data_IF_882577650018
#
_entry.id   IF_882577650018
#
_cell.length_a   1.000
_cell.length_b   1.000
_cell.length_c   1.000
_cell.angle_alpha   90.00
_cell.angle_beta   90.00
_cell.angle_gamma   90.00
#
_symmetry.space_group_name_H-M   'P 1'
#
loop_
_entity.id
_entity.type
_entity.pdbx_description
1 polymer ?
#
# COMPACT_ATOMS: atom_id res chain seq x y z
N UNK A 1 -10.11 -10.32 -4.77
CA UNK A 1 -8.75 -9.73 -4.07
C UNK A 1 -9.06 -8.59 -3.08
N UNK A 2 -8.10 -8.89 -2.10
CA UNK A 2 -8.71 -7.96 -0.56
C UNK A 2 -7.88 -6.90 -0.79
N UNK A 3 -8.62 -5.51 -0.39
CA UNK A 3 -8.28 -4.23 -0.07
C UNK A 3 -7.97 -4.26 1.25
N UNK A 4 -6.31 -3.64 2.18
CA UNK A 4 -6.04 -3.57 3.18
C UNK A 4 -5.72 -2.38 3.28
N UNK A 5 -6.37 -1.64 4.12
CA UNK A 5 -5.85 -0.12 4.41
C UNK A 5 -6.46 0.35 6.06
N UNK A 6 -5.95 1.35 6.16
CA UNK A 6 -5.85 2.24 7.77
C UNK A 6 -7.72 1.95 7.81
N UNK A 7 -8.46 2.20 9.48
CA UNK A 7 -9.13 2.54 9.65
C UNK A 7 -10.18 3.36 8.93
N UNK A 8 -11.20 2.88 8.11
CA UNK A 8 -12.49 4.09 7.91
C UNK A 8 -13.25 4.90 8.59
N UNK A 9 -12.17 4.99 9.58
CA UNK A 9 -12.28 6.17 10.89
C UNK A 9 -11.67 7.10 10.64
N UNK A 10 -10.40 6.58 9.74
CA UNK A 10 -9.55 7.69 9.36
C UNK A 10 -9.69 8.51 8.12
N UNK A 11 -9.41 9.58 7.72
CA UNK A 11 -9.67 10.25 6.50
C UNK A 11 -8.92 9.71 5.07
N UNK A 12 -7.64 8.88 5.68
CA UNK A 12 -7.36 8.08 4.80
C UNK A 12 -7.63 7.22 4.60
N UNK A 13 -8.06 6.18 5.30
CA UNK A 13 -9.14 5.43 5.46
C UNK A 13 -10.57 5.20 4.45
N UNK A 14 -11.05 6.23 4.67
CA UNK A 14 -12.01 6.87 3.62
C UNK A 14 -11.99 6.92 2.14
N UNK A 15 -10.58 7.59 1.99
CA UNK A 15 -9.79 7.76 0.79
C UNK A 15 -9.26 6.32 0.02
N UNK A 16 -8.99 5.39 0.60
CA UNK A 16 -8.28 4.13 0.50
C UNK A 16 -10.09 3.45 -0.06
N UNK A 17 -10.83 3.24 0.64
CA UNK A 17 -11.97 2.77 0.49
C UNK A 17 -12.69 3.33 -0.73
N UNK A 18 -12.69 4.80 -0.61
CA UNK A 18 -13.45 5.32 -2.52
C UNK A 18 -12.33 5.04 -3.41
N UNK A 19 -11.03 4.83 -3.40
CA UNK A 19 -10.50 4.45 -4.44
C UNK A 19 -10.50 2.95 -4.63
N UNK A 20 -10.96 1.85 -4.03
CA UNK A 20 -11.46 0.63 -4.16
C UNK A 20 -12.59 0.24 -5.08
N UNK A 21 -13.58 1.81 -4.43
CA UNK A 21 -15.60 1.48 -4.72
C UNK A 21 -14.97 1.96 -6.37
N UNK A 22 -14.28 3.00 -6.61
CA UNK A 22 -13.70 3.37 -7.63
C UNK A 22 -13.36 2.81 -9.47
N UNK A 23 -12.64 1.87 -8.73
CA UNK A 23 -11.98 0.89 -9.98
C UNK A 23 -12.79 -0.83 -9.81
N UNK A 24 -13.83 -0.67 -9.68
CA UNK A 24 -14.32 -2.70 -9.64
C UNK A 24 -13.33 -3.53 -11.30
N UNK A 25 -12.77 -3.05 -11.80
CA UNK A 25 -12.69 -3.74 -12.68
C UNK A 25 -11.60 -4.52 -12.13
N UNK A 26 -10.48 -3.76 -11.04
CA UNK A 26 -9.11 -4.30 -10.35
C UNK A 26 -10.02 -5.62 -9.76
N UNK A 27 -10.55 -5.74 -9.19
CA UNK A 27 -11.81 -7.15 -8.57
C UNK A 27 -11.43 -7.11 -7.16
N UNK A 28 -11.57 -6.39 -6.69
CA UNK A 28 -11.64 -6.06 -5.03
C UNK A 28 -13.02 -6.45 -4.61
N UNK A 29 -13.01 -7.62 -4.03
CA UNK A 29 -14.21 -8.16 -3.14
C UNK A 29 -14.59 -7.42 -1.67
N UNK A 30 -13.49 -7.12 -1.25
CA UNK A 30 -13.59 -6.71 0.25
C UNK A 30 -12.51 -5.91 0.62
N UNK A 31 -12.67 -4.55 1.07
CA UNK A 31 -11.87 -3.75 2.45
C UNK A 31 -11.68 -4.42 3.55
N UNK A 32 -10.39 -4.47 3.94
CA UNK A 32 -10.13 -4.82 5.39
C UNK A 32 -9.34 -4.01 6.16
N UNK A 33 -9.59 -3.54 7.01
CA UNK A 33 -9.13 -2.70 7.55
C UNK A 33 -7.74 -3.33 8.93
N UNK A 34 -6.29 -2.60 8.59
CA UNK A 34 -5.18 -3.36 9.18
C UNK A 34 -5.24 -3.82 10.68
N UNK A 35 -6.25 -3.32 11.38
CA UNK A 35 -6.49 -3.46 13.08
C UNK A 35 -7.18 -4.90 12.65
N UNK A 36 -7.67 -5.48 11.64
CA UNK A 36 -9.01 -6.63 11.64
C UNK A 36 -7.77 -7.70 11.60
N UNK A 37 -8.65 -8.72 11.79
CA UNK A 37 -7.67 -10.18 11.10
C UNK A 37 -7.91 -10.12 10.11
N UNK A 38 -6.56 -10.55 9.24
CA UNK A 38 -6.68 -10.76 7.67
C UNK A 38 -6.57 -12.11 7.23
N UNK A 39 -7.85 -12.51 6.60
CA UNK A 39 -8.51 -13.72 6.19
C UNK A 39 -7.66 -13.97 5.23
N UNK A 40 -7.11 -15.58 4.94
CA UNK A 40 -6.52 -15.84 3.62
C UNK A 40 -7.19 -15.70 2.53
N UNK A 41 -6.47 -15.23 1.37
CA UNK A 41 -6.64 -14.79 0.18
C UNK A 41 -5.96 -15.16 -1.01
N UNK A 42 -5.69 -15.37 -2.47
CA UNK A 42 -5.05 -15.49 -3.18
C UNK A 42 -3.87 -14.24 -3.29
N UNK A 43 -4.71 -12.66 -2.96
CA UNK A 43 -4.02 -11.91 -3.54
C UNK A 43 -4.54 -10.77 -2.48
N UNK A 44 -4.31 -9.71 -2.34
CA UNK A 44 -4.64 -8.52 -2.00
C UNK A 44 -3.66 -7.52 -1.83
N UNK A 45 -4.37 -6.03 -2.24
CA UNK A 45 -3.46 -4.46 -2.37
C UNK A 45 -3.45 -4.22 -1.39
N UNK A 46 -2.29 -3.56 -0.52
CA UNK A 46 -2.54 -3.20 0.53
C UNK A 46 -1.72 -1.15 0.39
N UNK A 47 -2.46 -0.36 0.97
CA UNK A 47 -2.06 0.76 1.38
C UNK A 47 -1.22 0.68 2.42
N UNK A 48 0.07 1.07 2.32
CA UNK A 48 1.01 1.42 3.62
C UNK A 48 1.82 2.41 3.98
N UNK A 49 2.03 2.72 5.27
CA UNK A 49 3.25 3.63 5.56
C UNK A 49 4.07 3.30 6.09
N UNK A 50 5.54 3.72 6.58
CA UNK A 50 6.64 3.62 7.00
C UNK A 50 6.47 3.26 8.06
N UNK A 51 5.78 2.82 9.31
CA UNK A 51 5.37 2.89 10.81
C UNK A 51 5.56 1.71 10.96
N UNK A 52 6.21 1.27 12.43
CA UNK A 52 6.65 0.27 12.66
C UNK A 52 5.34 -0.76 13.03
N UNK A 53 4.15 -0.46 12.89
CA UNK A 53 3.10 -1.29 13.14
C UNK A 53 3.04 -1.90 11.53
N UNK A 54 2.69 -1.07 10.66
CA UNK A 54 2.74 -1.48 9.49
C UNK A 54 3.65 -2.73 9.05
N UNK A 55 4.94 -2.16 9.52
CA UNK A 55 6.33 -2.77 9.29
C UNK A 55 6.29 -4.21 9.75
N UNK A 56 5.63 -4.40 10.66
CA UNK A 56 5.42 -5.55 11.61
C UNK A 56 4.68 -6.12 10.79
N UNK A 57 3.13 -6.30 10.81
CA UNK A 57 2.12 -6.60 10.30
C UNK A 57 2.35 -7.33 8.53
N UNK A 58 2.84 -6.10 7.63
CA UNK A 58 3.25 -6.84 6.43
C UNK A 58 4.01 -8.67 6.48
N UNK A 59 4.98 -8.98 7.00
CA UNK A 59 4.98 -10.33 6.69
C UNK A 59 4.06 -10.85 7.05
N UNK A 60 3.64 -10.74 8.29
CA UNK A 60 2.35 -11.90 8.56
C UNK A 60 1.31 -11.92 7.22
N UNK A 61 0.84 -10.88 6.92
CA UNK A 61 -0.35 -10.80 5.74
C UNK A 61 0.34 -11.69 4.78
N UNK A 62 1.74 -11.72 4.23
CA UNK A 62 2.62 -11.75 3.22
C UNK A 62 2.55 -13.57 3.62
N UNK A 63 2.47 -14.17 4.43
CA UNK A 63 2.49 -15.80 4.77
C UNK A 63 1.05 -16.36 4.44
N UNK A 64 -0.11 -15.48 4.76
CA UNK A 64 -1.32 -16.00 4.45
C UNK A 64 -1.95 -15.45 2.99
N UNK A 65 -1.06 -14.32 2.19
CA UNK A 65 -1.44 -14.28 1.31
C UNK A 65 -0.22 -14.05 0.29
N UNK A 66 -1.14 -14.91 -0.80
CA UNK A 66 -0.04 -15.62 -2.06
C UNK A 66 0.61 -14.46 -3.10
N UNK A 67 -0.05 -13.27 -3.05
CA UNK A 67 0.10 -12.23 -3.84
C UNK A 67 -0.31 -10.97 -3.52
N UNK A 68 0.52 -9.98 -2.92
CA UNK A 68 0.35 -8.67 -2.20
C UNK A 68 1.03 -8.15 -2.96
N UNK A 69 0.41 -6.62 -3.60
CA UNK A 69 0.97 -5.49 -3.87
C UNK A 69 0.73 -4.37 -2.93
N UNK A 70 1.69 -3.55 -3.48
CA UNK A 70 1.33 -2.13 -2.21
C UNK A 70 0.93 -0.99 -2.44
N UNK A 71 0.81 -0.21 -1.82
CA UNK A 71 1.00 1.49 -2.60
C UNK A 71 0.65 2.58 -1.39
N UNK A 72 1.67 3.29 -1.63
CA UNK A 72 1.69 4.25 -0.57
C UNK A 72 1.79 5.93 -1.15
N UNK A 73 2.02 6.92 -0.15
CA UNK A 73 2.19 8.04 -0.81
C UNK A 73 3.06 8.81 -0.19
N UNK A 74 3.95 10.10 -0.51
CA UNK A 74 4.80 10.72 -0.06
C UNK A 74 3.85 12.49 -0.02
N UNK A 75 4.02 12.69 1.56
CA UNK A 75 3.31 13.68 1.62
C UNK A 75 4.47 15.28 1.85
N UNK A 76 6.05 15.11 1.36
CA UNK A 76 6.80 15.99 1.12
C UNK A 76 8.04 15.75 0.54
N UNK A 77 8.79 16.56 -0.11
CA UNK A 77 9.86 16.24 -1.14
C UNK A 77 10.85 15.56 -0.78
N UNK A 78 10.95 15.25 0.41
CA UNK A 78 12.17 14.41 1.07
C UNK A 78 11.09 13.57 1.96
N UNK A 79 11.28 12.36 2.06
CA UNK A 79 10.62 11.28 2.51
C UNK A 79 11.81 10.20 3.46
N UNK A 80 10.72 9.61 4.38
CA UNK A 80 11.94 9.35 5.80
C UNK A 80 12.54 8.40 4.99
N UNK A 81 13.57 7.65 5.78
CA UNK A 81 14.59 6.73 5.51
C UNK A 81 13.68 5.13 5.56
N UNK A 82 12.92 5.42 6.39
CA UNK A 82 12.08 4.33 7.36
C UNK A 82 11.33 3.39 5.40
N UNK A 83 10.98 4.60 4.63
CA UNK A 83 9.83 4.04 3.47
C UNK A 83 11.25 2.93 2.75
N UNK A 84 12.39 3.16 2.88
CA UNK A 84 13.45 2.03 2.67
C UNK A 84 12.82 0.16 3.00
N UNK A 85 12.77 0.37 4.70
CA UNK A 85 12.44 -0.73 4.69
C UNK A 85 11.46 -1.13 4.67
N UNK A 86 9.86 -0.30 3.61
CA UNK A 86 8.90 -0.78 3.24
C UNK A 86 9.03 -1.54 1.75
N UNK A 87 10.03 -0.35 1.19
CA UNK A 87 10.19 -1.03 -0.41
C UNK A 87 11.00 -2.29 -0.45
N UNK A 88 11.80 -2.41 0.71
CA UNK A 88 12.19 -3.79 0.84
C UNK A 88 11.45 -5.50 0.98
N UNK A 89 10.20 -4.83 1.27
CA UNK A 89 9.22 -6.18 1.76
C UNK A 89 8.45 -6.43 0.05
N UNK A 90 8.67 -5.42 -1.04
CA UNK A 90 7.81 -5.13 -2.60
C UNK A 90 8.53 -5.23 -3.45
N UNK A 91 8.28 -5.75 -4.65
CA UNK A 91 9.15 -6.14 -6.21
C UNK A 91 8.74 -4.47 -6.96
N UNK A 92 7.61 -4.44 -6.43
CA UNK A 92 6.98 -2.84 -6.85
C UNK A 92 5.99 -2.59 -6.26
N UNK A 93 5.65 -1.09 -6.44
CA UNK A 93 4.88 -0.12 -5.45
C UNK A 93 4.33 0.73 -6.20
N UNK A 94 3.27 0.88 -5.84
CA UNK A 94 2.07 1.88 -6.59
C UNK A 94 2.21 3.15 -5.90
N UNK A 95 2.20 4.56 -6.75
CA UNK A 95 2.00 5.63 -6.02
C UNK A 95 1.05 6.41 -6.95
N UNK A 96 0.44 7.39 -6.01
CA UNK A 96 -0.68 8.22 -6.84
C UNK A 96 -0.66 9.20 -7.85
N UNK A 97 0.54 9.58 -7.88
CA UNK A 97 1.00 10.74 -9.06
C UNK A 97 2.80 10.17 -9.50
N UNK A 98 2.72 10.77 -10.43
CA UNK A 98 3.84 11.36 -11.03
C UNK A 98 4.99 12.11 -10.12
N UNK A 99 4.50 12.99 -8.96
CA UNK A 99 5.28 13.51 -8.25
C UNK A 99 5.38 12.57 -7.26
N UNK A 100 5.00 11.82 -6.65
CA UNK A 100 5.47 10.69 -5.97
C UNK A 100 6.63 9.77 -6.47
N UNK A 101 6.03 9.26 -7.60
CA UNK A 101 7.40 8.80 -8.41
C UNK A 101 8.32 9.14 -8.34
N UNK A 102 8.26 10.40 -8.75
CA UNK A 102 9.62 11.05 -9.16
C UNK A 102 10.66 10.98 -7.77
N UNK A 103 9.69 12.00 -6.71
CA UNK A 103 10.40 11.86 -5.18
C UNK A 103 11.50 10.51 -4.69
N UNK A 104 10.04 8.79 -4.94
CA UNK A 104 10.70 7.62 -4.45
C UNK A 104 11.95 7.71 -4.80
N UNK A 105 12.17 7.58 -6.92
CA UNK A 105 13.19 7.42 -7.78
C UNK A 105 13.83 8.21 -7.04
N UNK A 106 14.03 8.89 -6.95
CA UNK A 106 14.87 9.87 -6.50
C UNK A 106 16.01 9.82 -5.34
N UNK A 107 15.24 9.02 -4.56
CA UNK A 107 15.81 8.91 -3.17
C UNK A 107 16.06 7.33 -2.75
N UNK A 108 15.50 6.30 -3.96
CA UNK A 108 15.60 4.68 -3.60
C UNK A 108 15.33 4.58 -5.62
N UNK A 109 16.42 4.47 -6.22
CA UNK A 109 16.62 4.04 -7.37
C UNK A 109 16.73 3.23 -8.22
N UNK A 110 16.89 1.80 -6.90
CA UNK A 110 16.74 0.76 -7.24
C UNK A 110 15.60 -0.30 -6.64
N UNK A 111 14.43 0.50 -6.45
CA UNK A 111 12.98 0.31 -6.21
C UNK A 111 12.04 0.79 -7.83
N UNK A 112 11.02 -0.25 -8.12
CA UNK A 112 10.40 0.17 -9.29
C UNK A 112 8.74 0.25 -8.62
N UNK A 113 8.39 1.79 -9.20
CA UNK A 113 7.26 2.67 -8.90
C UNK A 113 6.58 2.33 -10.09
N UNK A 114 5.44 2.56 -9.76
CA UNK A 114 4.34 2.94 -11.30
C UNK A 114 3.41 3.80 -10.53
N UNK A 115 2.47 4.44 -11.67
CA UNK A 115 1.36 5.38 -11.02
C UNK A 115 0.07 4.62 -11.13
N UNK A 116 -0.48 5.08 -10.00
CA UNK A 116 -1.85 4.64 -10.42
C UNK A 116 -3.19 5.52 -10.13
N UNK A 117 -3.81 6.65 -10.75
CA UNK A 117 -4.40 7.61 -10.43
C UNK A 117 -5.91 7.09 -9.95
N UNK A 118 -6.29 7.78 -9.03
CA UNK A 118 -7.18 7.41 -8.01
C UNK A 118 -8.10 8.87 -8.52
#
# INVERSE_FOLDING_TARGET
MLFIGPTLLSGIGQHCKKYMDLFPEQGYTKYIEINQEIPESDSAFIFALPVKYWLDKIPEIKRKIKHVSCMTVCETETVHEDYGKLFDLFDKIAVPSEYCKKIFERQFPTKHFYVVHA
#
